data_IF_728632303120
#
_entry.id   IF_728632303120
#
_cell.length_a   1.000
_cell.length_b   1.000
_cell.length_c   1.000
_cell.angle_alpha   90.00
_cell.angle_beta   90.00
_cell.angle_gamma   90.00
#
_symmetry.space_group_name_H-M   'P 1'
#
loop_
_entity.id
_entity.type
_entity.pdbx_description
1 polymer ?
#
# COMPACT_ATOMS: atom_id res chain seq x y z
N UNK A 1 -23.38 -2.21 -7.62
CA UNK A 1 -22.58 -0.94 -7.71
C UNK A 1 -22.04 -0.26 -6.79
N UNK A 2 -20.64 0.41 -6.11
CA UNK A 2 -20.46 1.01 -5.13
C UNK A 2 -20.79 2.48 -5.70
N UNK A 3 -21.73 3.02 -5.23
CA UNK A 3 -22.53 4.49 -5.29
C UNK A 3 -21.10 5.35 -5.19
N UNK A 4 -21.27 6.17 -6.20
CA UNK A 4 -20.11 7.71 -6.10
C UNK A 4 -20.06 7.76 -4.58
N UNK A 5 -19.04 8.41 -3.95
CA UNK A 5 -18.57 8.93 -2.89
C UNK A 5 -19.42 10.13 -2.89
N UNK A 6 -19.81 10.52 -1.87
CA UNK A 6 -20.62 11.73 -1.50
C UNK A 6 -19.72 12.78 -1.39
N UNK A 7 -18.33 12.93 -0.65
CA UNK A 7 -17.44 13.74 0.19
C UNK A 7 -16.27 13.11 0.06
N UNK A 8 -15.72 12.95 -0.60
CA UNK A 8 -14.30 12.21 -1.08
C UNK A 8 -12.99 13.08 -0.62
N UNK A 9 -12.43 12.22 0.67
CA UNK A 9 -11.37 12.86 1.14
C UNK A 9 -10.42 12.06 1.32
N UNK A 10 -9.13 13.00 1.57
CA UNK A 10 -7.89 12.02 1.26
C UNK A 10 -7.73 11.17 2.89
N UNK A 11 -6.84 10.47 3.01
CA UNK A 11 -6.58 9.49 4.23
C UNK A 11 -5.32 8.59 4.16
N UNK A 12 -5.38 8.00 5.59
CA UNK A 12 -4.77 6.97 5.29
C UNK A 12 -5.52 5.99 6.04
N UNK A 13 -5.14 4.43 5.86
CA UNK A 13 -5.30 3.53 6.29
C UNK A 13 -4.47 2.23 7.36
N UNK A 14 -4.14 2.23 8.71
CA UNK A 14 -3.91 1.08 8.61
C UNK A 14 -4.14 -0.31 8.38
N UNK A 15 -3.45 -1.38 7.90
CA UNK A 15 -3.82 -2.62 7.36
C UNK A 15 -3.91 -3.80 8.76
N UNK A 16 -4.88 -3.96 9.41
CA UNK A 16 -4.90 -4.74 10.47
C UNK A 16 -5.09 -6.64 10.08
N UNK A 17 -5.67 -6.83 8.99
CA UNK A 17 -5.89 -7.89 8.52
C UNK A 17 -5.54 -7.85 6.65
N UNK A 18 -5.34 -9.16 6.28
CA UNK A 18 -5.49 -9.17 4.67
C UNK A 18 -5.81 -10.85 4.52
N UNK A 19 -7.15 -10.92 3.96
CA UNK A 19 -7.46 -12.35 3.41
C UNK A 19 -6.19 -12.63 2.33
N UNK A 20 -5.01 -13.69 2.76
CA UNK A 20 -4.15 -13.79 1.10
C UNK A 20 -5.49 -14.66 0.20
N UNK A 21 -4.78 -13.66 -1.17
CA UNK A 21 -5.44 -14.43 -2.09
C UNK A 21 -4.24 -14.69 -3.16
N UNK A 22 -3.62 -15.68 -3.27
CA UNK A 22 -3.09 -15.94 -4.39
C UNK A 22 -3.71 -14.94 -5.94
N UNK A 23 -3.28 -14.41 -6.77
CA UNK A 23 -3.98 -13.72 -7.45
C UNK A 23 -3.89 -14.79 -8.74
N UNK A 24 -4.57 -15.18 -9.07
CA UNK A 24 -5.08 -16.47 -10.31
C UNK A 24 -5.68 -15.55 -11.26
N UNK A 25 -6.78 -14.54 -10.86
CA UNK A 25 -7.47 -13.85 -11.91
C UNK A 25 -7.06 -12.10 -11.93
N UNK A 26 -7.78 -11.90 -13.09
CA UNK A 26 -7.73 -10.33 -13.27
C UNK A 26 -9.03 -10.07 -13.44
N UNK A 27 -9.88 -9.09 -12.00
CA UNK A 27 -9.22 -8.48 -11.69
C UNK A 27 -9.00 -9.43 -10.36
N UNK A 28 -8.22 -9.06 -9.20
CA UNK A 28 -7.85 -9.47 -8.58
C UNK A 28 -8.41 -9.09 -6.86
N UNK A 29 -8.90 -9.70 -6.32
CA UNK A 29 -9.92 -9.49 -5.20
C UNK A 29 -9.06 -8.89 -4.35
N UNK A 30 -8.92 -7.83 -3.44
CA UNK A 30 -8.48 -7.57 -1.88
C UNK A 30 -9.54 -7.39 -0.75
N UNK A 31 -9.53 -8.37 0.03
CA UNK A 31 -10.45 -8.21 1.36
C UNK A 31 -9.51 -8.07 2.32
N UNK A 32 -9.86 -7.14 3.30
CA UNK A 32 -9.26 -6.87 4.39
C UNK A 32 -9.70 -5.88 5.38
N UNK A 33 -9.33 -6.21 7.22
CA UNK A 33 -9.85 -5.00 7.86
C UNK A 33 -8.52 -3.96 7.76
N UNK A 34 -9.11 -2.75 7.65
CA UNK A 34 -8.06 -1.49 7.38
C UNK A 34 -8.11 -0.67 8.67
N UNK A 35 -7.78 0.25 9.37
CA UNK A 35 -8.35 1.23 10.21
C UNK A 35 -7.78 2.56 9.93
N UNK A 36 -8.46 3.46 9.62
CA UNK A 36 -8.95 4.44 8.59
C UNK A 36 -8.87 5.79 9.61
N UNK A 37 -7.76 6.39 8.86
CA UNK A 37 -8.04 7.87 9.61
C UNK A 37 -7.69 8.85 8.32
N UNK A 38 -9.10 9.96 8.74
CA UNK A 38 -8.57 11.03 7.29
C UNK A 38 -9.24 12.60 8.36
N UNK A 39 -9.13 13.70 7.53
CA UNK A 39 -9.50 14.64 8.17
C UNK A 39 -11.24 14.94 8.13
N UNK A 40 -11.85 15.27 9.24
CA UNK A 40 -12.78 15.13 10.11
C UNK A 40 -13.88 13.37 10.01
N UNK A 41 -12.71 13.12 9.73
CA UNK A 41 -13.18 11.40 10.03
C UNK A 41 -12.89 10.55 11.47
N UNK A 42 -13.69 10.15 12.49
CA UNK A 42 -13.30 9.48 13.73
C UNK A 42 -12.39 8.42 13.11
N UNK A 43 -11.24 7.45 13.39
CA UNK A 43 -10.41 6.78 13.15
C UNK A 43 -10.96 5.69 13.82
N UNK A 44 -11.63 4.49 12.27
CA UNK A 44 -13.03 4.04 12.33
C UNK A 44 -11.94 2.44 11.58
N UNK A 45 -12.88 1.62 12.36
CA UNK A 45 -12.34 0.31 11.81
C UNK A 45 -13.41 -0.33 10.99
N UNK A 46 -12.63 -0.93 9.37
CA UNK A 46 -13.78 -0.90 8.23
C UNK A 46 -13.36 -2.19 7.87
N UNK A 47 -14.10 -3.28 7.39
CA UNK A 47 -13.92 -4.40 6.26
C UNK A 47 -14.05 -3.88 5.14
N UNK A 48 -13.21 -4.10 4.33
CA UNK A 48 -13.30 -3.63 3.42
C UNK A 48 -12.79 -4.53 2.31
N UNK A 49 -13.53 -4.17 1.50
CA UNK A 49 -13.27 -5.45 -0.13
C UNK A 49 -13.43 -4.61 -1.71
N UNK A 50 -12.33 -5.08 -2.40
CA UNK A 50 -13.00 -4.17 -3.57
C UNK A 50 -11.56 -4.81 -4.35
N UNK A 51 -11.54 -4.66 -5.95
CA UNK A 51 -11.34 -5.12 -6.86
C UNK A 51 -9.88 -4.69 -7.54
N UNK A 52 -8.52 -4.85 -7.68
CA UNK A 52 -8.32 -4.37 -8.28
C UNK A 52 -7.98 -5.06 -9.43
N UNK A 53 -7.47 -3.82 -10.49
CA UNK A 53 -7.16 -4.20 -12.16
C UNK A 53 -5.47 -4.58 -12.32
N UNK A 54 -5.15 -5.05 -12.13
CA UNK A 54 -3.48 -5.30 -12.50
C UNK A 54 -3.66 -4.67 -14.25
N UNK A 55 -2.72 -3.81 -14.85
CA UNK A 55 -2.70 -3.06 -16.02
C UNK A 55 -1.05 -3.90 -16.25
N UNK A 56 -1.24 -3.99 -17.51
CA UNK A 56 0.58 -4.11 -18.56
C UNK A 56 1.45 -5.62 -17.53
N UNK A 57 2.50 -5.63 -17.82
CA UNK A 57 3.49 -7.01 -17.67
C UNK A 57 3.58 -6.49 -16.10
N UNK A 58 3.12 -5.37 -14.97
CA UNK A 58 3.29 -5.50 -13.65
C UNK A 58 2.86 -6.61 -12.86
N UNK A 59 3.06 -7.85 -13.59
CA UNK A 59 2.58 -8.84 -12.70
C UNK A 59 3.70 -9.73 -12.19
N UNK A 60 4.79 -9.09 -11.95
CA UNK A 60 5.92 -9.78 -11.21
C UNK A 60 5.88 -9.68 -9.82
N UNK A 61 5.75 -8.10 -9.75
CA UNK A 61 5.75 -7.56 -8.36
C UNK A 61 4.37 -7.46 -7.56
N UNK A 62 3.57 -8.62 -7.25
CA UNK A 62 2.33 -8.62 -6.52
C UNK A 62 2.75 -7.49 -5.23
N UNK A 63 2.15 -6.22 -5.03
CA UNK A 63 2.50 -5.04 -4.46
C UNK A 63 0.82 -5.19 -3.57
N UNK A 64 0.71 -6.57 -2.60
CA UNK A 64 -0.43 -6.42 -1.86
C UNK A 64 -0.05 -5.78 -0.62
N UNK A 65 -0.87 -4.86 -0.42
CA UNK A 65 -0.53 -4.43 1.35
C UNK A 65 0.20 -5.48 2.56
N UNK A 66 1.24 -5.19 2.83
CA UNK A 66 0.94 -6.18 4.25
C UNK A 66 0.29 -5.88 5.47
N UNK A 67 0.13 -6.53 6.62
CA UNK A 67 -0.75 -6.10 7.53
C UNK A 67 0.59 -5.39 8.57
N UNK A 68 -0.23 -4.34 8.92
CA UNK A 68 0.82 -3.31 9.73
C UNK A 68 1.18 -2.39 9.14
N UNK A 69 1.12 -2.56 7.20
CA UNK A 69 1.42 -1.63 6.42
C UNK A 69 0.55 -0.42 6.51
N UNK A 70 0.79 0.96 6.73
CA UNK A 70 -0.25 2.19 6.81
C UNK A 70 -0.23 2.41 4.93
N UNK A 71 -1.48 2.52 4.29
CA UNK A 71 -2.12 2.64 2.97
C UNK A 71 -2.79 4.28 2.58
N UNK A 72 -2.45 4.86 1.60
CA UNK A 72 -2.99 5.83 0.98
C UNK A 72 -4.67 5.09 1.22
N UNK A 73 -5.71 6.12 1.16
CA UNK A 73 -6.92 6.27 1.13
C UNK A 73 -7.35 7.41 0.49
N UNK A 74 -8.43 6.97 -0.27
CA UNK A 74 -9.90 8.13 -0.37
C UNK A 74 -11.49 7.43 -0.15
N UNK A 75 -11.32 8.12 0.84
CA UNK A 75 -12.72 7.83 2.47
C UNK A 75 -13.92 8.93 2.08
N UNK A 76 -15.11 8.33 1.89
CA UNK A 76 -16.11 9.06 2.02
C UNK A 76 -16.21 9.66 3.41
N UNK A 77 -16.18 11.05 3.82
CA UNK A 77 -16.22 11.59 4.89
C UNK A 77 -17.57 11.36 5.60
N UNK A 78 -18.36 11.71 4.83
CA UNK A 78 -20.15 11.50 5.62
C UNK A 78 -20.22 9.61 5.74
N UNK A 79 -19.06 8.65 4.81
CA UNK A 79 -19.72 7.23 5.18
C UNK A 79 -18.16 6.64 5.40
N UNK A 80 -17.75 6.26 6.21
CA UNK A 80 -16.52 6.09 6.42
C UNK A 80 -15.80 4.40 5.69
N UNK A 81 -17.37 4.12 5.67
CA UNK A 81 -17.21 2.78 5.05
C UNK A 81 -16.93 3.04 3.84
N UNK A 82 -17.23 3.66 3.05
CA UNK A 82 -17.22 4.12 1.97
C UNK A 82 -15.62 4.40 1.61
N UNK A 83 -14.82 3.36 1.16
CA UNK A 83 -13.34 3.96 1.36
C UNK A 83 -12.97 3.15 -0.51
N UNK A 84 -12.13 3.81 -0.44
CA UNK A 84 -10.95 2.93 -1.98
C UNK A 84 -9.58 3.39 -1.41
N UNK A 85 -8.06 2.08 -1.51
CA UNK A 85 -7.22 2.15 -2.02
C UNK A 85 -6.90 2.76 -2.84
N UNK A 86 -6.20 3.55 -3.03
CA UNK A 86 -4.95 4.17 -3.82
C UNK A 86 -3.81 3.26 -4.18
N UNK A 87 -4.24 2.36 -4.89
CA UNK A 87 -3.48 1.73 -5.68
C UNK A 87 -2.37 1.99 -6.33
N UNK A 88 -2.32 3.42 -7.29
CA UNK A 88 -1.28 3.55 -8.12
C UNK A 88 -0.32 4.40 -6.77
N UNK A 89 -0.49 5.49 -5.88
CA UNK A 89 0.27 5.29 -4.90
C UNK A 89 1.08 4.29 -4.16
N UNK A 90 0.61 3.26 -3.74
CA UNK A 90 0.55 2.14 -2.79
C UNK A 90 1.99 1.43 -3.75
N UNK A 91 1.35 1.57 -5.33
CA UNK A 91 2.60 0.77 -6.30
C UNK A 91 3.69 2.03 -5.83
N UNK A 92 3.60 2.63 -6.27
CA UNK A 92 4.87 4.28 -6.47
C UNK A 92 5.48 3.93 -4.97
N UNK A 93 4.95 3.86 -3.47
CA UNK A 93 5.87 3.78 -2.40
C UNK A 93 6.16 2.38 -2.63
N UNK A 94 5.70 1.41 -2.83
CA UNK A 94 6.32 0.05 -3.17
C UNK A 94 7.85 0.21 -4.05
N UNK A 95 7.62 0.68 -5.26
CA UNK A 95 8.55 1.17 -6.09
C UNK A 95 9.83 1.62 -5.36
N UNK A 96 9.58 2.81 -4.93
CA UNK A 96 10.67 3.72 -3.86
C UNK A 96 11.14 3.05 -3.06
N UNK A 97 10.38 2.55 -2.22
CA UNK A 97 11.00 1.40 -1.15
C UNK A 97 12.21 0.34 -1.61
N UNK A 98 11.45 -0.44 -2.78
CA UNK A 98 12.90 -1.47 -3.01
C UNK A 98 14.41 -0.99 -3.70
N UNK A 99 13.75 0.21 -4.21
CA UNK A 99 15.20 1.06 -5.00
C UNK A 99 16.10 1.95 -4.12
N UNK A 100 15.30 2.21 -2.79
CA UNK A 100 15.76 2.51 -1.70
C UNK A 100 17.17 1.25 -1.16
N UNK A 101 16.26 -0.10 -0.79
CA UNK A 101 16.76 -0.96 -0.46
C UNK A 101 18.06 -1.06 -0.72
N UNK A 102 18.28 -1.26 -2.28
CA UNK A 102 19.05 -1.26 -3.50
C UNK A 102 20.13 -0.35 -3.16
N UNK A 103 19.82 0.86 -3.46
CA UNK A 103 20.80 1.88 -2.96
C UNK A 103 21.56 1.97 -1.65
N UNK A 104 20.84 1.32 -0.84
CA UNK A 104 21.57 1.30 1.22
C UNK A 104 22.43 0.04 1.09
N UNK A 105 22.24 -1.01 -0.14
CA UNK A 105 23.09 -2.20 0.44
C UNK A 105 24.37 -1.98 -0.50
N UNK A 106 24.01 -1.31 -1.91
CA UNK A 106 25.28 -1.03 -2.74
C UNK A 106 25.95 0.08 -1.79
N UNK A 107 25.54 1.44 -1.36
CA UNK A 107 25.96 1.71 -0.08
C UNK A 107 27.07 1.45 0.66
N UNK A 108 26.64 0.38 1.65
CA UNK A 108 26.81 -0.49 2.55
C UNK A 108 28.23 -1.53 1.67
N UNK A 109 27.71 -1.73 0.40
CA UNK A 109 28.87 -2.81 -0.32
C UNK A 109 30.43 -2.00 -0.25
N UNK A 110 29.82 -0.92 -0.97
CA UNK A 110 31.15 0.65 -1.19
C UNK A 110 31.55 0.76 -0.33
N UNK A 111 31.47 0.96 1.42
CA UNK A 111 31.41 1.08 2.77
C UNK A 111 32.62 0.39 3.14
N UNK A 112 31.91 -1.45 3.04
CA UNK A 112 32.66 -2.41 3.17
C UNK A 112 33.83 -2.97 2.51
N UNK A 113 34.40 -2.52 1.16
CA UNK A 113 35.20 -2.63 0.03
C UNK A 113 35.93 -1.40 0.30
N UNK A 114 35.70 -0.42 0.37
CA UNK A 114 36.56 0.82 0.72
C UNK A 114 36.92 1.04 2.06
N UNK A 115 36.29 0.68 3.24
CA UNK A 115 36.43 0.97 4.59
C UNK A 115 37.14 0.68 5.11
N UNK A 116 37.29 -0.83 4.34
CA UNK A 116 38.99 -1.47 5.32
C UNK A 116 40.36 -1.03 4.82
N UNK A 117 40.27 0.23 4.26
CA UNK A 117 41.87 -0.11 3.59
C UNK A 117 42.72 1.45 4.56
N UNK A 118 41.80 1.88 5.42
CA UNK A 118 42.14 2.84 6.65
C UNK A 118 42.90 2.84 7.99
N UNK A 119 43.31 0.95 8.19
CA UNK A 119 43.81 1.04 9.20
C UNK A 119 45.00 0.13 9.23
N UNK A 120 46.61 1.51 8.70
CA UNK A 120 47.84 1.19 8.96
C UNK A 120 48.48 0.71 10.22
#
# INVERSE_FOLDING_TARGET
MFGRMKDPVAGEALVVSVKAVRPKSNPVPFEGKLVVSADGVPKTTVEHRERYWRKGQESMIVIWPSVGQTVPVTVDRADPSRLRLDWDQIRDAAKAAVAKTEEDEERRLLDEAYGRDQSG
#
